data_IF_739229864493
#
_entry.id   IF_739229864493
#
_cell.length_a   1.000
_cell.length_b   1.000
_cell.length_c   1.000
_cell.angle_alpha   90.00
_cell.angle_beta   90.00
_cell.angle_gamma   90.00
#
_symmetry.space_group_name_H-M   'P 1'
#
loop_
_entity.id
_entity.type
_entity.pdbx_description
1 polymer ?
#
# COMPACT_ATOMS: atom_id res chain seq x y z
N UNK A 1 -15.88 -10.47 12.58
CA UNK A 1 -15.67 -11.57 12.29
C UNK A 1 -16.90 -12.03 11.53
N UNK A 2 -18.17 -12.00 11.75
CA UNK A 2 -19.09 -12.76 10.64
C UNK A 2 -18.94 -12.20 9.17
N UNK A 3 -18.76 -11.06 8.92
CA UNK A 3 -18.25 -10.93 7.06
C UNK A 3 -17.02 -11.58 6.56
N UNK A 4 -15.95 -12.07 7.59
CA UNK A 4 -14.44 -12.99 7.50
C UNK A 4 -14.79 -14.11 6.82
N UNK A 5 -15.96 -14.29 8.01
CA UNK A 5 -16.22 -15.86 7.78
C UNK A 5 -17.05 -16.38 6.56
N UNK A 6 -17.53 -15.60 6.05
CA UNK A 6 -19.01 -15.69 5.23
C UNK A 6 -17.60 -15.61 3.85
N UNK A 7 -16.83 -14.60 3.86
CA UNK A 7 -16.07 -14.69 2.31
C UNK A 7 -14.82 -15.80 2.71
N UNK A 8 -14.61 -16.27 3.30
CA UNK A 8 -13.72 -17.80 3.55
C UNK A 8 -14.45 -18.64 3.41
N UNK A 9 -15.57 -18.91 3.15
CA UNK A 9 -17.02 -19.86 2.70
C UNK A 9 -16.95 -19.95 1.41
N UNK A 10 -17.06 -18.35 0.82
CA UNK A 10 -17.53 -17.79 -0.53
C UNK A 10 -16.39 -18.37 -1.45
N UNK A 11 -15.23 -17.73 -0.76
CA UNK A 11 -13.91 -18.55 -1.79
C UNK A 11 -13.56 -19.94 -1.93
N UNK A 12 -13.86 -20.67 -0.57
CA UNK A 12 -13.80 -22.01 -0.67
C UNK A 12 -14.84 -23.03 -1.20
N UNK A 13 -16.29 -22.61 -1.85
CA UNK A 13 -17.42 -22.87 -2.56
C UNK A 13 -16.33 -22.48 -4.07
N UNK A 14 -16.01 -21.19 -4.59
CA UNK A 14 -15.27 -21.01 -5.76
C UNK A 14 -13.98 -21.48 -6.27
N UNK A 15 -13.07 -21.78 -5.49
CA UNK A 15 -11.72 -22.61 -5.05
C UNK A 15 -11.87 -23.40 -4.22
N UNK A 16 -12.21 -24.63 -4.57
CA UNK A 16 -12.51 -25.84 -4.03
C UNK A 16 -10.98 -26.18 -3.64
N UNK A 17 -9.64 -25.83 -4.18
CA UNK A 17 -8.38 -26.40 -4.28
C UNK A 17 -8.06 -25.04 -3.08
N UNK A 18 -8.38 -24.18 -2.16
CA UNK A 18 -8.20 -22.93 -1.79
C UNK A 18 -8.60 -23.27 0.01
N UNK A 19 -9.55 -24.87 0.07
CA UNK A 19 -10.56 -25.31 1.35
C UNK A 19 -9.18 -25.12 2.51
N UNK A 20 -8.29 -25.72 2.46
CA UNK A 20 -7.31 -26.02 3.37
C UNK A 20 -5.96 -25.21 3.72
N UNK A 21 -6.27 -23.95 2.43
CA UNK A 21 -5.29 -22.77 2.64
C UNK A 21 -5.42 -21.50 2.99
N UNK A 22 -7.06 -21.24 3.71
CA UNK A 22 -7.00 -20.24 3.85
C UNK A 22 -7.72 -20.22 5.43
N UNK A 23 -6.80 -19.42 6.19
CA UNK A 23 -7.28 -18.54 8.07
C UNK A 23 -7.70 -16.95 7.49
N UNK A 24 -8.40 -17.48 8.39
CA UNK A 24 -8.78 -15.90 9.05
C UNK A 24 -8.69 -15.07 10.28
N UNK A 25 -8.07 -14.14 10.23
CA UNK A 25 -7.76 -13.21 11.15
C UNK A 25 -8.37 -12.08 11.29
N UNK A 26 -9.33 -11.87 12.32
CA UNK A 26 -9.49 -10.47 13.16
C UNK A 26 -8.11 -9.45 13.00
N UNK A 27 -8.45 -8.31 12.41
CA UNK A 27 -7.31 -7.43 12.02
C UNK A 27 -8.06 -5.99 11.97
N UNK A 28 -7.73 -4.94 12.66
CA UNK A 28 -8.14 -4.09 12.58
C UNK A 28 -6.51 -2.89 12.70
N UNK A 29 -6.33 -2.67 10.87
CA UNK A 29 -5.41 -1.84 11.14
C UNK A 29 -5.10 -0.02 12.05
N UNK A 30 -6.16 -0.13 12.13
CA UNK A 30 -5.60 1.30 12.88
C UNK A 30 -5.79 1.41 14.62
N UNK A 31 -5.73 -0.49 15.25
CA UNK A 31 -5.40 -0.28 16.39
C UNK A 31 -4.61 -1.10 17.31
N UNK A 32 -3.12 -0.70 17.53
CA UNK A 32 -2.12 -1.18 18.01
C UNK A 32 -2.48 -2.57 18.82
N UNK A 33 -3.31 -2.93 19.58
CA UNK A 33 -3.52 -3.88 20.24
C UNK A 33 -3.91 -5.31 19.15
N UNK A 34 -5.05 -4.88 18.33
CA UNK A 34 -5.68 -5.62 17.44
C UNK A 34 -4.13 -5.61 16.27
N UNK A 35 -3.49 -5.34 15.76
CA UNK A 35 -2.56 -5.59 15.11
C UNK A 35 -1.45 -6.42 15.81
N UNK A 36 -1.05 -6.30 16.89
CA UNK A 36 -0.68 -7.19 17.86
C UNK A 36 -0.76 -8.76 18.51
N UNK A 37 -2.41 -8.32 18.59
CA UNK A 37 -2.74 -9.91 18.83
C UNK A 37 -3.32 -10.32 17.39
N UNK A 38 -3.16 -9.53 16.48
CA UNK A 38 -3.22 -10.82 15.34
C UNK A 38 -1.70 -11.34 14.87
N UNK A 39 -0.82 -10.42 14.93
CA UNK A 39 0.82 -10.92 15.37
C UNK A 39 0.88 -12.20 15.41
N UNK A 40 0.49 -11.84 17.03
CA UNK A 40 1.04 -13.21 17.72
C UNK A 40 0.57 -14.70 17.28
N UNK A 41 -0.55 -14.64 16.67
CA UNK A 41 -1.61 -15.82 15.64
C UNK A 41 -0.40 -15.74 14.53
N UNK A 42 0.37 -15.07 13.43
CA UNK A 42 1.10 -15.27 12.82
C UNK A 42 2.37 -15.51 13.07
N UNK A 43 2.72 -15.26 13.89
CA UNK A 43 4.26 -15.07 14.10
C UNK A 43 5.01 -16.59 14.36
N UNK A 44 3.81 -16.86 14.18
CA UNK A 44 4.55 -18.66 14.28
C UNK A 44 5.12 -19.29 13.34
N UNK A 45 4.54 -18.55 11.76
CA UNK A 45 4.72 -18.95 10.43
C UNK A 45 5.65 -18.15 9.78
N UNK A 46 6.41 -18.95 8.62
CA UNK A 46 7.26 -17.84 7.93
C UNK A 46 6.81 -17.38 7.13
N UNK A 47 6.01 -15.97 6.44
CA UNK A 47 5.55 -15.34 5.52
C UNK A 47 6.66 -15.04 4.65
N UNK A 48 5.97 -15.50 3.60
CA UNK A 48 6.70 -15.15 1.86
C UNK A 48 6.70 -13.42 1.82
N UNK A 49 5.30 -13.22 1.94
CA UNK A 49 4.91 -12.13 1.81
C UNK A 49 3.67 -11.09 1.96
N UNK A 50 3.92 -9.98 2.50
CA UNK A 50 2.26 -9.44 2.88
C UNK A 50 1.71 -8.00 2.01
N UNK A 51 0.64 -7.84 1.73
CA UNK A 51 0.14 -7.05 1.03
C UNK A 51 -0.71 -6.45 1.73
N UNK A 52 -0.74 -4.76 2.31
CA UNK A 52 -1.48 -3.94 3.20
C UNK A 52 -2.71 -3.39 2.14
N UNK A 53 -3.88 -4.10 2.17
CA UNK A 53 -4.63 -3.97 1.38
C UNK A 53 -5.42 -3.10 2.71
N UNK A 54 -5.88 -3.40 3.40
CA UNK A 54 -7.00 -2.19 4.33
C UNK A 54 -6.26 -0.70 3.80
N UNK A 55 -7.61 -0.14 3.86
CA UNK A 55 -7.85 1.42 3.47
C UNK A 55 -9.62 1.69 3.19
N UNK A 56 -9.57 3.00 3.49
CA UNK A 56 -11.00 3.85 3.13
C UNK A 56 -10.56 5.03 2.69
N UNK A 57 -11.35 5.73 1.70
CA UNK A 57 -11.45 6.87 0.81
C UNK A 57 -12.17 7.83 1.79
N UNK A 58 -12.76 7.45 2.80
CA UNK A 58 -13.81 8.66 3.72
C UNK A 58 -13.43 8.55 5.20
N UNK A 59 -13.18 9.22 5.87
CA UNK A 59 -13.22 9.36 7.11
C UNK A 59 -13.75 10.89 7.71
N UNK A 60 -13.71 11.04 8.93
CA UNK A 60 -14.33 11.89 9.35
C UNK A 60 -13.14 13.36 9.59
N UNK A 61 -12.04 12.74 9.39
CA UNK A 61 -10.73 13.85 9.50
C UNK A 61 -9.66 12.81 8.72
N UNK A 62 -8.32 14.17 8.64
CA UNK A 62 -7.39 14.12 8.29
C UNK A 62 -6.81 12.63 8.63
N UNK A 63 -6.50 13.33 9.82
CA UNK A 63 -6.17 12.04 11.21
C UNK A 63 -6.68 11.08 10.41
N UNK A 64 -8.09 10.85 10.58
CA UNK A 64 -8.20 9.43 10.46
C UNK A 64 -8.06 8.70 9.06
N UNK A 65 -8.28 9.09 8.26
CA UNK A 65 -7.61 8.49 6.70
C UNK A 65 -6.11 8.67 6.96
N UNK A 66 -5.52 8.87 7.60
CA UNK A 66 -4.19 9.01 7.45
C UNK A 66 -3.80 7.67 8.71
N UNK A 67 -4.36 7.46 9.59
CA UNK A 67 -4.12 6.54 11.24
C UNK A 67 -4.54 5.11 10.31
N UNK A 68 -5.63 5.11 9.67
CA UNK A 68 -5.93 3.89 8.77
C UNK A 68 -4.83 3.56 7.34
N UNK A 69 -4.69 4.39 6.18
CA UNK A 69 -3.73 4.63 5.24
C UNK A 69 -2.22 4.12 5.34
N UNK A 70 -1.95 5.08 6.11
CA UNK A 70 -0.72 5.08 6.52
C UNK A 70 -0.02 4.60 7.92
N UNK A 71 -0.96 4.77 8.85
CA UNK A 71 -0.10 4.35 10.29
C UNK A 71 -0.43 2.58 10.22
N UNK A 72 -1.49 2.44 9.52
CA UNK A 72 -2.09 0.89 9.45
C UNK A 72 -1.16 -0.03 8.86
N UNK A 73 -0.49 0.05 7.68
CA UNK A 73 0.74 -0.90 6.82
C UNK A 73 1.34 -0.44 7.53
N UNK A 74 2.04 0.61 8.04
CA UNK A 74 3.41 0.90 9.05
C UNK A 74 3.00 -0.42 10.42
N UNK A 75 2.07 -0.11 10.89
CA UNK A 75 2.02 -0.85 12.21
C UNK A 75 1.97 -2.46 11.87
N UNK A 76 1.13 -3.17 11.33
CA UNK A 76 1.08 -4.39 9.97
C UNK A 76 2.53 -4.83 9.92
N UNK A 77 3.40 -3.91 9.08
CA UNK A 77 4.76 -4.13 8.99
C UNK A 77 5.95 -4.33 10.03
N UNK A 78 5.83 -3.72 10.87
CA UNK A 78 6.34 -3.52 11.80
C UNK A 78 6.39 -4.66 13.13
N UNK A 79 5.21 -5.23 12.85
CA UNK A 79 4.60 -6.17 13.79
C UNK A 79 4.54 -7.54 13.23
N UNK A 80 4.85 -7.82 12.00
CA UNK A 80 5.17 -8.67 11.38
C UNK A 80 6.51 -8.92 10.63
N UNK A 81 7.20 -7.80 10.35
CA UNK A 81 8.34 -8.00 9.99
C UNK A 81 9.46 -8.86 10.00
N UNK A 82 9.51 -9.03 11.48
CA UNK A 82 10.44 -10.45 11.94
C UNK A 82 10.57 -11.82 10.79
N UNK A 83 9.21 -12.13 10.68
CA UNK A 83 8.27 -13.62 9.89
C UNK A 83 8.55 -13.42 8.60
N UNK A 84 8.92 -12.35 8.06
CA UNK A 84 9.07 -12.46 6.60
C UNK A 84 10.46 -13.69 6.64
N UNK A 85 10.23 -13.89 5.23
CA UNK A 85 11.74 -14.62 4.80
C UNK A 85 12.69 -14.09 4.16
N UNK A 86 13.82 -13.60 4.38
CA UNK A 86 14.87 -13.71 4.21
C UNK A 86 15.69 -14.34 3.47
N UNK A 87 16.76 -13.98 2.51
CA UNK A 87 16.55 -13.06 1.86
C UNK A 87 14.95 -13.21 1.12
N UNK A 88 14.55 -11.68 0.51
CA UNK A 88 13.22 -11.87 -0.84
C UNK A 88 12.00 -11.72 -0.41
N UNK A 89 11.88 -12.07 1.09
CA UNK A 89 10.51 -11.31 1.48
C UNK A 89 9.65 -10.56 1.22
N UNK A 90 8.65 -10.49 0.80
CA UNK A 90 7.67 -9.01 -0.20
C UNK A 90 6.95 -8.60 0.98
N UNK A 91 6.93 -7.03 0.43
CA UNK A 91 6.00 -6.45 1.29
C UNK A 91 5.08 -5.65 -0.26
N UNK A 92 4.16 -5.50 -0.34
CA UNK A 92 2.98 -5.03 -1.37
C UNK A 92 2.13 -3.95 -0.95
N UNK A 93 2.21 -2.48 -0.83
CA UNK A 93 2.01 -1.56 -0.43
C UNK A 93 0.75 -1.32 -1.57
N UNK A 94 -0.94 -1.27 -1.23
CA UNK A 94 -2.13 -0.86 -2.00
C UNK A 94 -2.41 1.05 -2.02
N UNK A 95 -1.09 1.52 -2.67
CA UNK A 95 -1.51 3.21 -2.58
C UNK A 95 -2.60 3.37 -3.65
N UNK A 96 -2.62 4.15 -4.46
CA UNK A 96 -3.37 5.27 -5.45
C UNK A 96 -2.89 6.14 -6.77
N UNK A 97 -4.05 6.33 -7.78
CA UNK A 97 -3.64 7.08 -8.43
C UNK A 97 -3.64 8.68 -8.00
N UNK A 98 -4.76 8.27 -6.98
CA UNK A 98 -4.81 9.88 -5.80
C UNK A 98 -3.85 10.22 -5.29
N UNK A 99 -2.38 9.63 -5.29
CA UNK A 99 -1.34 10.08 -4.47
C UNK A 99 -0.35 10.24 -5.44
N UNK A 100 -0.25 10.15 -6.94
CA UNK A 100 0.45 11.22 -8.07
C UNK A 100 0.09 12.33 -8.23
N UNK A 101 -1.57 12.23 -8.06
CA UNK A 101 -2.33 13.27 -8.43
C UNK A 101 -2.44 14.83 -7.87
N UNK A 102 -2.28 14.05 -6.22
CA UNK A 102 -2.12 14.78 -4.64
C UNK A 102 -0.96 15.85 -4.82
N UNK A 103 -0.01 15.07 -5.20
CA UNK A 103 1.66 15.21 -5.22
C UNK A 103 1.73 16.30 -6.22
N UNK A 104 1.10 15.94 -7.59
CA UNK A 104 0.61 17.12 -8.60
C UNK A 104 0.19 18.51 -8.99
N UNK A 105 -0.79 18.41 -7.67
CA UNK A 105 -1.13 19.55 -7.09
C UNK A 105 -0.95 20.35 -6.30
N UNK A 106 0.22 20.28 -5.40
CA UNK A 106 0.28 20.90 -4.34
C UNK A 106 1.59 21.81 -4.98
N UNK A 107 0.84 22.99 -4.46
CA UNK A 107 1.72 24.46 -4.04
C UNK A 107 2.78 24.49 -3.27
N UNK A 108 2.16 24.31 -1.83
CA UNK A 108 3.56 23.92 -0.76
C UNK A 108 4.98 23.47 -1.77
N UNK A 109 5.75 23.75 -2.03
CA UNK A 109 7.17 23.49 -3.00
C UNK A 109 7.97 22.42 -1.68
N UNK A 110 7.64 22.34 -0.41
CA UNK A 110 8.45 21.80 0.55
C UNK A 110 8.00 20.32 0.69
N UNK A 111 6.53 20.30 0.36
CA UNK A 111 5.62 19.34 0.51
C UNK A 111 5.53 18.51 -0.57
N UNK A 112 5.30 19.00 -1.56
CA UNK A 112 5.69 18.93 -3.29
C UNK A 112 7.41 18.18 -2.98
N UNK A 113 8.27 18.40 -2.75
CA UNK A 113 10.09 17.99 -2.75
C UNK A 113 10.13 16.86 -2.16
N UNK A 114 9.81 16.73 -1.12
CA UNK A 114 9.59 15.70 -0.01
C UNK A 114 8.86 13.78 -0.55
N UNK A 115 7.23 14.24 -1.17
CA UNK A 115 6.19 13.67 -1.68
C UNK A 115 6.98 13.17 -3.17
N UNK A 116 7.65 13.65 -4.04
CA UNK A 116 7.84 13.61 -5.26
C UNK A 116 8.96 12.91 -4.98
N UNK A 117 9.87 13.12 -3.97
CA UNK A 117 11.74 12.94 -4.24
C UNK A 117 11.55 12.28 -2.60
N UNK A 118 11.28 10.89 -2.49
CA UNK A 118 11.16 10.42 -0.75
C UNK A 118 12.22 9.75 -0.33
N UNK A 119 13.49 10.28 -1.10
CA UNK A 119 15.02 9.89 -0.66
C UNK A 119 15.49 11.14 -0.15
N UNK A 120 14.79 12.76 -0.26
CA UNK A 120 15.00 13.38 0.63
C UNK A 120 14.56 13.64 1.67
N UNK A 121 13.49 12.72 2.22
CA UNK A 121 13.13 12.22 3.58
C UNK A 121 14.59 11.66 4.46
N UNK A 122 14.82 11.87 5.86
CA UNK A 122 15.67 11.26 6.53
C UNK A 122 15.48 10.07 6.84
N UNK A 123 14.11 9.84 7.61
CA UNK A 123 13.73 8.89 8.23
C UNK A 123 12.21 8.72 8.70
N UNK A 124 11.82 8.01 9.17
CA UNK A 124 10.50 7.39 9.55
C UNK A 124 10.18 8.79 10.24
N UNK A 125 11.11 9.16 10.88
CA UNK A 125 10.12 10.20 11.88
C UNK A 125 10.18 11.56 11.56
N UNK A 126 10.74 11.89 10.50
CA UNK A 126 10.41 12.92 9.70
C UNK A 126 9.26 12.68 8.90
N UNK A 127 9.01 11.35 8.37
CA UNK A 127 7.35 11.21 7.24
C UNK A 127 6.42 11.10 8.20
N UNK A 128 6.97 10.43 9.53
CA UNK A 128 5.16 11.10 10.91
C UNK A 128 5.27 11.65 11.31
N UNK A 129 5.82 12.74 11.28
CA UNK A 129 5.93 14.06 11.75
C UNK A 129 5.13 15.20 10.56
N UNK A 130 5.31 14.85 8.89
CA UNK A 130 4.59 14.91 7.58
C UNK A 130 3.04 14.80 8.42
N UNK A 131 2.85 13.32 8.15
CA UNK A 131 1.66 12.88 7.96
C UNK A 131 0.94 13.33 9.73
N UNK A 132 1.31 13.60 10.80
CA UNK A 132 0.34 13.92 11.70
C UNK A 132 0.51 15.69 11.34
N UNK A 133 1.34 16.07 10.65
CA UNK A 133 1.27 17.48 10.70
C UNK A 133 -0.37 18.01 9.77
N UNK A 134 -0.56 19.59 10.66
CA UNK A 134 -1.89 20.09 9.78
C UNK A 134 -1.53 20.17 8.06
N UNK A 135 -2.15 20.42 7.18
CA UNK A 135 -1.54 20.41 5.73
C UNK A 135 -2.55 21.00 5.37
N UNK A 136 -3.33 22.18 5.36
CA UNK A 136 -4.08 23.13 4.77
C UNK A 136 -4.83 22.12 2.90
N UNK A 137 -4.01 22.35 1.84
CA UNK A 137 -4.00 21.46 1.12
C UNK A 137 -4.17 20.02 0.97
N UNK A 138 -3.58 18.98 1.74
CA UNK A 138 -4.21 17.97 2.99
C UNK A 138 -5.69 18.02 2.84
N UNK A 139 -6.18 18.78 3.06
CA UNK A 139 -7.69 19.24 4.34
C UNK A 139 -8.62 18.98 3.23
N UNK A 140 -8.40 19.48 1.80
CA UNK A 140 -8.95 19.18 0.46
C UNK A 140 -8.89 17.65 -0.05
N UNK A 141 -7.93 17.11 0.63
CA UNK A 141 -7.91 15.89 -0.72
C UNK A 141 -7.07 14.77 0.46
N UNK A 142 -7.52 14.55 1.63
CA UNK A 142 -7.27 13.42 2.98
C UNK A 142 -6.40 12.12 2.01
N UNK A 143 -7.39 11.25 1.19
CA UNK A 143 -7.66 10.56 0.74
C UNK A 143 -5.82 10.58 -0.16
N UNK A 144 -5.85 11.13 -1.11
CA UNK A 144 -4.70 12.09 -2.17
C UNK A 144 -3.04 11.46 -1.40
N UNK A 145 -3.17 12.32 0.24
CA UNK A 145 -2.52 12.65 1.14
C UNK A 145 -1.77 11.07 1.11
N UNK A 146 -2.83 10.95 1.87
CA UNK A 146 -2.37 9.21 2.97
C UNK A 146 -2.13 8.18 1.75
N UNK A 147 -2.35 8.49 0.48
CA UNK A 147 -1.52 7.87 -0.59
C UNK A 147 -0.34 7.73 -1.12
N UNK A 148 -0.22 9.23 -1.38
CA UNK A 148 1.45 9.40 -1.13
C UNK A 148 2.19 9.93 -0.17
N UNK A 149 2.19 9.43 0.99
CA UNK A 149 2.58 8.66 2.20
C UNK A 149 2.94 7.75 1.83
N UNK A 150 1.76 6.73 1.72
CA UNK A 150 2.03 5.23 1.28
C UNK A 150 3.22 5.05 0.46
N UNK A 151 3.19 5.73 -0.64
CA UNK A 151 4.37 5.70 -1.14
C UNK A 151 6.03 6.19 -0.91
N UNK A 152 5.88 7.51 -0.03
CA UNK A 152 6.83 7.86 0.54
C UNK A 152 7.48 6.69 1.56
N UNK A 153 6.73 6.16 2.25
CA UNK A 153 6.67 5.01 3.37
C UNK A 153 7.28 3.48 2.48
N UNK A 154 6.73 3.64 1.17
CA UNK A 154 6.90 2.46 0.78
C UNK A 154 8.77 2.60 0.08
N UNK A 155 8.97 3.63 -0.09
CA UNK A 155 10.67 3.96 -0.55
C UNK A 155 11.06 3.92 0.72
N UNK A 156 10.82 4.64 1.85
CA UNK A 156 12.18 4.87 3.24
C UNK A 156 11.88 3.11 3.66
N UNK A 157 10.83 2.10 3.80
CA UNK A 157 10.86 0.90 4.20
C UNK A 157 11.76 -0.01 3.16
N UNK A 158 11.81 0.06 2.03
CA UNK A 158 13.02 -0.34 1.00
C UNK A 158 14.57 0.08 1.32
N UNK A 159 14.73 1.07 1.62
CA UNK A 159 15.82 1.47 2.01
C UNK A 159 16.12 0.91 2.96
N UNK A 160 15.47 1.17 3.95
CA UNK A 160 15.99 0.25 5.35
C UNK A 160 16.12 -1.27 5.43
N UNK A 161 15.31 -2.23 4.90
CA UNK A 161 15.13 -3.28 4.51
C UNK A 161 15.44 -3.83 3.46
N UNK A 162 17.04 -4.07 3.28
CA UNK A 162 18.07 -4.25 2.31
C UNK A 162 17.52 -5.74 1.55
N UNK A 163 17.01 -6.62 2.60
CA UNK A 163 17.06 -8.13 2.09
C UNK A 163 15.41 -8.09 1.84
N UNK A 164 14.67 -7.31 1.75
CA UNK A 164 13.03 -7.47 1.50
C UNK A 164 13.13 -6.52 -0.26
N UNK A 165 11.48 -6.83 -0.84
CA UNK A 165 11.32 -6.35 -2.17
C UNK A 165 9.83 -5.90 -1.53
N UNK A 166 10.31 -4.57 -0.95
CA UNK A 166 9.22 -3.78 -0.87
C UNK A 166 8.44 -2.78 -2.09
N UNK A 167 7.71 -2.81 -2.49
CA UNK A 167 6.82 -1.42 -3.81
C UNK A 167 5.36 -1.76 -3.07
N UNK A 168 4.99 -0.04 -3.92
CA UNK A 168 3.30 -0.01 -3.63
C UNK A 168 2.75 0.07 -5.30
N UNK A 169 1.55 0.11 -5.10
CA UNK A 169 1.10 -0.36 -6.71
C UNK A 169 -0.68 0.36 -6.66
N UNK A 170 -0.83 0.79 -7.47
CA UNK A 170 -2.87 0.62 -7.42
C UNK A 170 -3.14 -0.20 -8.08
N UNK A 171 -3.96 -0.57 -7.64
CA UNK A 171 -4.99 -1.56 -8.04
C UNK A 171 -5.94 -1.53 -9.39
N UNK A 172 -6.18 0.54 -9.58
CA UNK A 172 -6.60 0.93 -10.44
C UNK A 172 -8.53 1.78 -10.23
N UNK A 173 -9.13 1.65 -10.81
CA UNK A 173 -10.57 2.82 -10.79
C UNK A 173 -11.02 1.01 -10.64
N UNK A 174 -11.25 0.63 -9.76
CA UNK A 174 -12.39 -0.84 -9.41
C UNK A 174 -13.36 -1.22 -8.56
N UNK A 175 -14.42 -1.86 -9.20
CA UNK A 175 -15.86 -1.53 -8.39
C UNK A 175 -15.73 -2.32 -6.87
N UNK A 176 -15.92 -1.58 -5.95
CA UNK A 176 -15.75 -1.87 -4.60
C UNK A 176 -16.66 -1.34 -3.75
N UNK A 177 -17.64 -1.84 -2.49
CA UNK A 177 -17.63 -1.09 -1.75
C UNK A 177 -17.27 0.63 -1.58
N UNK A 178 -15.62 0.69 -1.47
CA UNK A 178 -15.49 1.87 -1.80
C UNK A 178 -15.84 2.67 -2.59
N UNK A 179 -15.81 2.30 -3.76
CA UNK A 179 -16.02 3.06 -4.85
C UNK A 179 -17.90 3.25 -5.61
N UNK A 180 -18.35 2.62 -4.48
CA UNK A 180 -19.57 2.37 -5.18
C UNK A 180 -20.59 3.50 -5.24
N UNK A 181 -21.19 3.61 -6.40
CA UNK A 181 -21.86 5.31 -6.61
C UNK A 181 -21.10 6.05 -7.31
N UNK A 182 -19.32 5.73 -7.39
CA UNK A 182 -18.70 6.45 -8.14
C UNK A 182 -18.02 6.48 -9.49
N UNK A 183 -18.76 5.66 -10.53
CA UNK A 183 -18.60 4.93 -11.39
C UNK A 183 -17.24 4.60 -11.73
N UNK A 184 -16.77 3.33 -10.47
CA UNK A 184 -15.85 2.74 -10.82
C UNK A 184 -16.30 1.34 -11.57
N UNK A 185 -16.10 1.14 -12.82
CA UNK A 185 -16.46 -0.10 -13.96
C UNK A 185 -15.49 -1.35 -13.82
N UNK A 186 -14.02 -1.64 -13.73
CA UNK A 186 -13.38 -2.46 -13.69
C UNK A 186 -13.81 -3.57 -12.25
N UNK A 187 -14.01 -4.94 -12.64
CA UNK A 187 -13.85 -6.03 -11.80
C UNK A 187 -12.86 -6.16 -10.60
N UNK A 188 -13.61 -6.30 -9.42
CA UNK A 188 -12.58 -6.93 -8.39
C UNK A 188 -10.77 -7.59 -8.87
N UNK A 189 -11.44 -8.53 -9.57
CA UNK A 189 -10.30 -9.77 -10.12
C UNK A 189 -9.36 -9.05 -11.22
N UNK A 190 -9.72 -8.02 -12.07
CA UNK A 190 -8.47 -6.79 -12.24
C UNK A 190 -8.09 -5.98 -11.50
N UNK A 191 -8.47 -5.66 -10.34
CA UNK A 191 -7.60 -5.10 -9.20
C UNK A 191 -6.66 -5.87 -8.68
N UNK A 192 -6.99 -7.03 -8.60
CA UNK A 192 -6.30 -8.57 -8.05
C UNK A 192 -4.56 -8.68 -8.51
N UNK A 193 -4.82 -8.08 -10.19
CA UNK A 193 -3.62 -8.42 -10.90
C UNK A 193 -2.22 -7.87 -10.06
N UNK A 194 -2.36 -6.51 -10.49
CA UNK A 194 -1.04 -6.07 -9.98
C UNK A 194 -0.21 -6.24 -8.44
N UNK A 195 -0.80 -5.94 -7.51
CA UNK A 195 -0.24 -6.43 -6.14
C UNK A 195 -0.60 -8.21 -6.03
N UNK A 196 -0.52 -8.97 -6.90
CA UNK A 196 -0.31 -10.22 -6.99
C UNK A 196 0.34 -10.83 -7.58
N UNK A 197 1.18 -10.25 -9.35
CA UNK A 197 2.01 -9.72 -9.98
C UNK A 197 3.07 -9.27 -8.59
N UNK A 198 3.20 -8.59 -8.23
CA UNK A 198 4.32 -7.71 -7.18
C UNK A 198 4.64 -9.00 -6.28
N UNK A 199 3.75 -9.26 -5.36
CA UNK A 199 3.84 -10.44 -4.56
C UNK A 199 4.99 -11.69 -5.06
N UNK A 200 4.09 -12.04 -6.48
CA UNK A 200 3.78 -13.49 -7.18
C UNK A 200 5.11 -13.80 -7.90
N UNK A 201 5.34 -13.03 -9.01
CA UNK A 201 6.36 -13.39 -10.47
C UNK A 201 7.29 -13.29 -9.46
N UNK A 202 8.06 -14.56 -9.75
CA UNK A 202 9.60 -14.67 -9.87
C UNK A 202 10.60 -14.06 -11.12
N UNK A 203 9.94 -13.73 -11.64
CA UNK A 203 10.78 -12.60 -12.73
C UNK A 203 11.30 -11.64 -11.89
N UNK A 204 10.13 -10.96 -10.96
CA UNK A 204 10.52 -10.18 -10.23
C UNK A 204 11.56 -10.17 -9.37
N UNK A 205 12.71 -11.04 -8.75
CA UNK A 205 13.75 -11.29 -7.97
C UNK A 205 14.64 -9.90 -8.61
N UNK A 206 14.73 -9.65 -9.80
CA UNK A 206 15.48 -8.66 -10.24
C UNK A 206 14.80 -7.26 -10.33
N UNK A 207 13.80 -7.03 -9.95
CA UNK A 207 12.49 -6.01 -9.76
C UNK A 207 13.45 -4.99 -8.70
N UNK A 208 13.39 -3.83 -9.19
CA UNK A 208 14.34 -2.44 -8.07
C UNK A 208 12.97 -2.68 -6.92
N UNK A 209 13.69 -2.42 -5.84
CA UNK A 209 12.26 -2.16 -4.97
C UNK A 209 12.25 -0.93 -4.43
N UNK A 210 11.25 -0.25 -3.50
CA UNK A 210 11.00 1.03 -3.28
C UNK A 210 9.96 1.52 -3.93
N UNK A 211 9.41 0.83 -5.40
CA UNK A 211 8.82 1.70 -6.43
C UNK A 211 7.52 1.75 -5.95
N UNK A 212 6.69 2.31 -6.82
CA UNK A 212 5.54 2.94 -7.15
C UNK A 212 5.01 2.29 -8.81
N UNK A 213 4.04 1.42 -8.88
CA UNK A 213 3.47 0.65 -10.51
C UNK A 213 2.15 1.20 -10.50
N UNK A 214 1.79 1.31 -11.77
CA UNK A 214 0.32 1.45 -12.59
C UNK A 214 -0.32 0.22 -12.31
N UNK A 215 -1.77 0.09 -12.76
CA UNK A 215 -2.29 -1.10 -12.59
C UNK A 215 -2.31 -2.15 -13.82
N UNK A 216 -1.52 -1.84 -14.59
CA UNK A 216 -1.02 -2.33 -15.69
C UNK A 216 0.35 -3.06 -15.38
N UNK A 217 0.48 -3.08 -13.80
CA UNK A 217 1.99 -3.31 -13.71
C UNK A 217 3.30 -2.43 -14.12
N UNK A 218 2.89 -1.63 -14.85
CA UNK A 218 4.23 -0.73 -14.80
C UNK A 218 4.67 0.34 -14.40
N UNK A 219 5.65 0.41 -14.25
CA UNK A 219 6.42 1.54 -12.92
C UNK A 219 5.68 2.73 -13.40
N UNK A 220 6.08 3.82 -12.46
CA UNK A 220 5.22 5.06 -12.33
C UNK A 220 5.51 6.22 -11.80
N UNK A 221 5.04 7.45 -12.20
CA UNK A 221 5.96 8.50 -10.95
C UNK A 221 5.08 8.84 -9.88
N UNK A 222 6.09 9.51 -8.83
CA UNK A 222 4.98 9.78 -7.61
C UNK A 222 4.41 11.02 -7.82
N UNK A 223 4.67 11.50 -8.87
CA UNK A 223 4.59 13.48 -8.92
C UNK A 223 3.92 13.57 -10.14
N UNK A 224 2.99 12.77 -10.82
CA UNK A 224 2.08 12.92 -11.82
C UNK A 224 1.65 11.77 -11.53
N UNK A 225 0.48 11.91 -12.67
CA UNK A 225 -0.48 10.56 -12.81
C UNK A 225 -0.27 10.12 -14.24
N UNK A 226 0.56 8.84 -14.14
CA UNK A 226 0.65 7.92 -15.20
C UNK A 226 -0.67 6.92 -16.09
N UNK A 227 -1.17 7.28 -16.76
CA UNK A 227 -2.23 6.34 -17.14
C UNK A 227 -2.40 4.48 -17.72
N UNK A 228 -2.89 3.58 -17.74
CA UNK A 228 -2.40 2.66 -18.26
C UNK A 228 -1.99 2.49 -19.56
N UNK A 229 -1.04 2.01 -20.18
CA UNK A 229 -0.66 2.13 -21.63
C UNK A 229 0.07 3.49 -22.14
N UNK A 230 0.52 4.53 -20.71
CA UNK A 230 1.39 5.25 -21.40
C UNK A 230 2.38 5.06 -21.09
N UNK A 231 3.29 5.15 -21.42
CA UNK A 231 5.43 4.72 -21.50
C UNK A 231 5.73 4.26 -19.84
N UNK A 232 6.47 3.47 -19.79
CA UNK A 232 6.98 3.48 -18.53
C UNK A 232 7.33 4.83 -18.28
N UNK A 233 7.71 5.42 -16.73
CA UNK A 233 8.47 6.11 -15.96
C UNK A 233 9.86 5.63 -16.34
N UNK A 234 10.93 6.80 -17.07
CA UNK A 234 12.36 6.36 -16.91
C UNK A 234 13.36 7.23 -15.63
N UNK A 235 12.12 8.30 -15.15
CA UNK A 235 12.98 9.19 -14.14
C UNK A 235 13.82 8.67 -13.42
N UNK A 236 14.68 9.42 -12.40
CA UNK A 236 15.53 8.92 -11.52
C UNK A 236 14.70 8.42 -10.47
N UNK A 237 14.89 7.38 -10.23
CA UNK A 237 15.21 6.85 -8.62
C UNK A 237 16.31 6.98 -7.48
N UNK A 238 15.60 7.69 -6.66
CA UNK A 238 16.86 7.58 -5.39
C UNK A 238 17.42 6.06 -4.87
N UNK A 239 18.56 6.67 -4.64
CA UNK A 239 19.12 5.81 -3.78
C UNK A 239 18.27 4.75 -3.15
N UNK A 240 18.48 3.44 -2.82
CA UNK A 240 17.57 2.36 -2.18
C UNK A 240 18.38 1.03 -2.06
#
# INVERSE_FOLDING_TARGET
>A
MKRGQQAVEDIKQQVASAADRLEMVQLDTASDDSVQQAAAKISQSSLYGIINNAGIIRGSSLQEVVNVNYFGPKRVNDALLACLQRPGGRIVNIASASGPNFVSSLRDRTLYGKLAEPWTISDFDELDAMARQAHPEADNNHYGFSKALVNAYTYLLARREKDLIVNSVTPGWIQTDMTAGMGATNPPSKGAVPPVWLLMDEALTKIPTGRYYGSDCVRSPLNVYRGPGDPPYEGLDGPV
#
